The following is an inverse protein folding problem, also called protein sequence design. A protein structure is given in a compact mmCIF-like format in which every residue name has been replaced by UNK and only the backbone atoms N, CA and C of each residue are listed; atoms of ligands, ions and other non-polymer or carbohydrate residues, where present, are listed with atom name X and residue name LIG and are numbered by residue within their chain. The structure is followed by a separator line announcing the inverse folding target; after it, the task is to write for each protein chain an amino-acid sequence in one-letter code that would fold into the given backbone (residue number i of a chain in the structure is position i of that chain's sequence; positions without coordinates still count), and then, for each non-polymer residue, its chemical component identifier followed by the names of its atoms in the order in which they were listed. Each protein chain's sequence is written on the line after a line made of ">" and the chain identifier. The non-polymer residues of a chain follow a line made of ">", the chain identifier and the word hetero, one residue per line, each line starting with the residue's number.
data_IF_201678894815
#
_entry.id   IF_201678894815
#
_cell.length_a   1.000
_cell.length_b   1.000
_cell.length_c   1.000
_cell.angle_alpha   90.00
_cell.angle_beta   90.00
_cell.angle_gamma   90.00
#
_symmetry.space_group_name_H-M   'P 1'
#
loop_
_entity.id
_entity.type
_entity.pdbx_description
1 polymer ?
#
# COMPACT_ATOMS: atom_id res chain seq x y z
N UNK A 1 6.68 1.20 -20.69
CA UNK A 1 5.64 0.45 -20.07
C UNK A 1 5.66 0.06 -19.18
N UNK A 2 5.08 -0.08 -17.97
CA UNK A 2 4.59 -0.78 -16.78
C UNK A 2 4.32 -2.33 -17.44
N UNK A 3 4.91 -3.49 -16.63
CA UNK A 3 4.24 -4.97 -16.47
C UNK A 3 2.84 -4.83 -16.13
N UNK A 4 2.28 -5.28 -16.70
CA UNK A 4 0.79 -5.70 -16.51
C UNK A 4 0.55 -6.96 -15.89
N UNK A 5 1.36 -7.85 -15.42
CA UNK A 5 1.51 -9.25 -14.61
C UNK A 5 2.27 -8.96 -13.73
N UNK A 6 2.68 -9.54 -12.78
CA UNK A 6 3.67 -10.01 -11.88
C UNK A 6 4.64 -10.91 -12.06
N UNK A 7 4.10 -11.90 -13.16
CA UNK A 7 5.28 -12.61 -14.23
C UNK A 7 5.89 -12.17 -15.04
N UNK A 8 5.37 -11.58 -15.54
CA UNK A 8 6.24 -9.93 -16.56
C UNK A 8 7.46 -9.19 -16.01
N UNK A 9 7.06 -8.52 -14.54
CA UNK A 9 7.64 -7.94 -13.80
C UNK A 9 9.09 -8.64 -12.99
N UNK A 10 8.41 -10.09 -12.63
CA UNK A 10 9.52 -10.69 -12.06
C UNK A 10 10.87 -10.96 -13.28
N UNK A 11 10.40 -11.41 -14.69
CA UNK A 11 11.22 -11.38 -15.71
C UNK A 11 11.89 -10.62 -15.97
N UNK A 12 11.57 -9.17 -15.82
CA UNK A 12 12.17 -7.77 -15.88
C UNK A 12 13.42 -7.79 -14.72
N UNK A 13 12.76 -8.23 -13.73
CA UNK A 13 13.77 -8.04 -12.35
C UNK A 13 14.91 -9.00 -12.46
N UNK A 14 14.91 -10.29 -13.35
CA UNK A 14 15.67 -10.88 -13.38
C UNK A 14 16.93 -10.58 -14.38
N UNK A 15 16.11 -9.97 -16.02
CA UNK A 15 17.01 -9.36 -16.64
C UNK A 15 17.71 -8.47 -16.19
N UNK A 16 17.22 -7.49 -15.67
CA UNK A 16 17.98 -6.44 -15.87
C UNK A 16 18.04 -5.65 -14.68
N UNK A 17 17.75 -6.63 -13.39
CA UNK A 17 18.29 -5.48 -12.25
C UNK A 17 20.04 -5.59 -11.92
N UNK A 18 20.78 -5.37 -11.33
CA UNK A 18 22.20 -5.32 -11.14
C UNK A 18 22.50 -4.78 -9.62
N UNK A 19 23.45 -4.42 -9.89
CA UNK A 19 24.30 -4.12 -8.13
C UNK A 19 23.95 -2.36 -8.16
N UNK A 20 23.57 -1.85 -9.12
CA UNK A 20 23.52 -0.64 -9.14
C UNK A 20 22.11 -0.07 -9.34
N UNK A 21 21.24 -0.69 -10.16
CA UNK A 21 19.98 -0.44 -10.63
C UNK A 21 18.83 -1.62 -10.41
N UNK A 22 17.78 -1.17 -9.99
CA UNK A 22 16.77 -2.17 -9.53
C UNK A 22 15.44 -1.26 -10.37
N UNK A 23 14.93 -2.86 -11.11
CA UNK A 23 13.57 -2.79 -11.96
C UNK A 23 12.26 -2.36 -10.72
N UNK A 24 12.20 -3.49 -9.88
CA UNK A 24 11.65 -2.69 -8.67
C UNK A 24 12.21 -3.12 -7.33
N UNK A 25 11.53 -2.32 -6.24
CA UNK A 25 11.88 -2.41 -4.95
C UNK A 25 10.53 -2.20 -4.34
N UNK A 26 10.22 -2.41 -3.08
CA UNK A 26 9.35 -2.45 -2.35
C UNK A 26 9.89 -2.45 -0.30
N UNK A 27 8.81 -2.11 0.33
CA UNK A 27 9.26 -2.22 1.71
C UNK A 27 9.03 -3.79 1.94
N UNK A 28 9.33 -4.92 1.40
CA UNK A 28 9.00 -6.56 1.34
C UNK A 28 8.64 -7.46 2.60
N UNK A 29 9.22 -6.26 3.71
CA UNK A 29 9.08 -7.04 5.28
C UNK A 29 7.91 -6.31 6.14
N UNK A 30 7.38 -5.20 5.00
CA UNK A 30 6.15 -4.84 6.24
C UNK A 30 5.02 -4.94 5.89
N UNK A 31 3.95 -5.38 6.95
CA UNK A 31 3.13 -6.17 6.76
C UNK A 31 2.00 -5.16 6.02
N UNK A 32 1.89 -4.14 6.08
CA UNK A 32 1.06 -2.89 4.76
C UNK A 32 1.61 -3.17 3.52
N UNK A 33 2.67 -3.63 3.31
CA UNK A 33 2.69 -3.25 2.04
C UNK A 33 2.46 -4.89 1.60
N UNK A 34 3.40 -6.09 1.83
CA UNK A 34 3.31 -7.61 1.64
C UNK A 34 1.37 -8.14 1.55
N UNK A 35 0.67 -7.21 2.43
CA UNK A 35 -0.90 -7.57 2.35
C UNK A 35 -1.48 -7.68 0.86
N UNK A 36 -0.59 -6.66 0.33
CA UNK A 36 -1.36 -6.40 -1.50
C UNK A 36 -1.29 -8.08 -1.81
N UNK A 37 -0.22 -8.14 -1.98
CA UNK A 37 0.37 -10.25 -2.12
C UNK A 37 -0.75 -10.73 -1.37
N UNK A 38 -0.61 -11.16 0.26
CA UNK A 38 -1.36 -12.24 0.77
C UNK A 38 -2.63 -11.96 0.10
N UNK A 39 -3.31 -10.85 0.29
CA UNK A 39 -5.44 -10.47 -0.12
C UNK A 39 -5.04 -11.12 -1.64
N UNK A 40 -4.00 -10.50 -2.64
CA UNK A 40 -4.14 -10.80 -4.00
C UNK A 40 -4.49 -12.34 -4.45
N UNK A 41 -3.90 -13.03 -3.81
CA UNK A 41 -4.01 -14.36 -3.05
C UNK A 41 -5.23 -15.03 -2.96
N UNK A 42 -5.97 -14.32 -2.53
CA UNK A 42 -6.75 -14.64 -1.58
C UNK A 42 -6.47 -14.88 0.36
N UNK A 43 -5.30 -14.80 0.43
CA UNK A 43 -4.99 -14.96 2.10
C UNK A 43 -5.88 -13.37 2.78
N UNK A 44 -5.46 -13.57 4.44
CA UNK A 44 -5.58 -11.98 4.95
C UNK A 44 -4.51 -12.10 6.29
N UNK A 45 -4.67 -11.09 7.12
CA UNK A 45 -3.79 -10.86 8.35
C UNK A 45 -4.84 -11.24 9.29
N UNK A 46 -5.75 -10.78 9.19
CA UNK A 46 -7.19 -11.06 10.41
C UNK A 46 -8.62 -10.89 9.40
N UNK A 47 -8.85 -11.86 10.01
CA UNK A 47 -10.57 -11.86 9.81
C UNK A 47 -11.90 -11.15 10.52
N UNK A 48 -12.62 -11.24 9.95
CA UNK A 48 -13.89 -10.62 10.94
C UNK A 48 -13.96 -11.20 11.98
N UNK A 49 -13.73 -12.22 12.35
CA UNK A 49 -13.96 -12.82 13.32
C UNK A 49 -12.69 -12.74 14.46
N UNK A 50 -11.98 -12.23 13.93
CA UNK A 50 -10.82 -11.61 14.97
C UNK A 50 -9.84 -13.27 14.48
N UNK A 51 -9.30 -13.64 13.93
CA UNK A 51 -8.91 -14.80 13.75
C UNK A 51 -7.71 -14.41 12.51
N UNK A 52 -6.77 -14.85 12.96
CA UNK A 52 -5.00 -14.66 12.06
C UNK A 52 -5.39 -16.13 11.28
N UNK A 53 -5.03 -14.73 9.97
CA UNK A 53 -5.23 -15.90 8.44
C UNK A 53 -3.39 -16.03 7.87
N UNK A 54 -2.46 -15.85 9.16
CA UNK A 54 -1.10 -15.71 8.77
C UNK A 54 -0.70 -17.51 7.90
N UNK A 55 -1.30 -18.67 8.35
CA UNK A 55 -0.51 -19.91 7.77
C UNK A 55 -2.04 -20.45 6.83
N UNK A 56 -2.82 -19.76 6.41
CA UNK A 56 -3.78 -20.27 5.35
C UNK A 56 -2.90 -21.01 4.50
N UNK A 57 -3.19 -21.90 3.08
CA UNK A 57 -2.38 -22.12 2.20
C UNK A 57 -2.49 -20.79 1.25
N UNK A 58 -3.17 -20.08 0.96
CA UNK A 58 -3.29 -19.09 0.02
C UNK A 58 -1.86 -17.97 1.27
N UNK A 59 -2.05 -17.65 1.74
CA UNK A 59 -1.14 -16.74 2.46
C UNK A 59 -0.08 -17.11 2.78
N UNK A 60 0.30 -18.53 2.65
CA UNK A 60 1.46 -19.67 2.55
C UNK A 60 2.02 -19.26 1.00
N UNK A 61 1.08 -19.34 0.17
CA UNK A 61 1.29 -19.68 -1.13
C UNK A 61 1.55 -18.13 -1.79
N UNK A 62 1.10 -17.24 -1.36
CA UNK A 62 1.38 -15.96 -1.38
C UNK A 62 3.24 -14.95 -1.55
N UNK A 63 3.44 -15.89 0.01
CA UNK A 63 4.60 -15.62 0.67
C UNK A 63 5.97 -16.29 -0.09
N UNK A 64 5.42 -17.42 -0.85
CA UNK A 64 6.28 -18.34 -1.61
C UNK A 64 6.48 -17.77 -2.92
N UNK A 65 5.26 -17.07 -3.16
CA UNK A 65 5.81 -16.74 -4.64
C UNK A 65 6.30 -14.98 -4.48
N UNK A 66 6.44 -14.13 -3.66
CA UNK A 66 6.82 -12.60 -3.29
C UNK A 66 8.12 -13.41 -2.96
N UNK A 67 8.27 -13.95 -2.10
CA UNK A 67 9.91 -14.09 -1.65
C UNK A 67 10.65 -14.50 -3.07
N UNK A 68 9.96 -14.67 -4.53
CA UNK A 68 10.94 -14.79 -5.47
C UNK A 68 11.39 -13.35 -5.98
N UNK A 69 10.80 -12.48 -5.76
CA UNK A 69 11.01 -11.09 -5.98
C UNK A 69 11.89 -10.32 -5.05
N UNK A 70 12.18 -10.80 -3.51
CA UNK A 70 12.73 -10.30 -2.66
C UNK A 70 14.08 -10.36 -2.86
N UNK A 71 14.77 -11.70 -3.78
CA UNK A 71 15.69 -11.41 -3.62
C UNK A 71 16.22 -11.41 -4.95
N UNK A 72 15.57 -10.40 -5.60
CA UNK A 72 16.16 -8.75 -6.69
C UNK A 72 15.90 -7.67 -6.31
N UNK A 73 15.86 -7.46 -5.03
CA UNK A 73 15.50 -6.10 -4.27
C UNK A 73 16.28 -5.56 -3.10
N UNK A 74 16.88 -4.79 -2.65
CA UNK A 74 17.77 -4.77 -1.31
C UNK A 74 17.23 -5.14 -0.16
N UNK A 75 18.43 -6.03 0.59
CA UNK A 75 18.13 -6.69 1.48
C UNK A 75 17.52 -6.37 2.99
N UNK A 76 17.66 -4.92 3.17
CA UNK A 76 16.94 -4.35 4.08
C UNK A 76 15.12 -3.91 3.46
N UNK A 77 15.32 -3.80 2.49
CA UNK A 77 13.29 -3.61 2.27
C UNK A 77 12.98 -2.04 3.41
N UNK A 78 13.62 -1.16 3.93
CA UNK A 78 13.47 -0.43 4.57
C UNK A 78 12.87 0.93 3.73
N UNK A 79 11.57 1.65 4.67
CA UNK A 79 11.32 2.59 4.21
C UNK A 79 12.10 3.43 3.63
N UNK A 80 13.19 4.24 4.17
CA UNK A 80 14.04 4.92 3.50
C UNK A 80 14.85 4.82 2.33
N UNK A 81 15.09 3.41 2.20
CA UNK A 81 16.27 2.27 1.10
C UNK A 81 15.24 2.88 0.06
N UNK A 82 14.14 2.27 0.11
CA UNK A 82 12.89 2.13 -1.09
C UNK A 82 12.91 3.31 -1.73
N UNK A 83 12.29 4.84 -1.01
CA UNK A 83 12.19 6.01 -1.15
C UNK A 83 13.30 6.23 -1.74
N UNK A 84 14.99 6.46 -1.52
CA UNK A 84 16.10 7.13 -1.77
C UNK A 84 16.10 6.44 -3.19
N UNK A 85 16.35 4.90 -3.33
CA UNK A 85 16.62 4.50 -4.34
C UNK A 85 16.10 4.95 -5.62
N UNK A 86 14.27 4.64 -5.42
CA UNK A 86 13.16 5.20 -6.14
C UNK A 86 13.32 7.16 -6.53
N UNK A 87 13.55 7.85 -5.99
CA UNK A 87 13.92 9.25 -5.68
C UNK A 87 15.05 9.49 -6.63
N UNK A 88 16.37 8.57 -6.49
CA UNK A 88 17.73 8.93 -6.76
C UNK A 88 17.70 8.22 -8.33
N UNK A 89 16.61 7.57 -8.83
CA UNK A 89 16.33 6.99 -10.31
C UNK A 89 17.16 5.70 -10.16
N UNK A 90 17.75 5.24 -8.76
CA UNK A 90 18.23 4.23 -8.90
C UNK A 90 17.15 2.61 -8.99
N UNK A 91 16.23 3.17 -8.68
CA UNK A 91 14.79 1.88 -8.80
C UNK A 91 13.83 2.67 -9.83
N UNK A 92 13.26 1.77 -11.38
CA UNK A 92 13.15 2.06 -12.11
C UNK A 92 11.03 1.88 -12.07
N UNK A 93 10.87 1.07 -10.94
CA UNK A 93 9.43 0.93 -10.12
C UNK A 93 9.20 1.04 -8.86
N UNK A 94 8.07 1.16 -7.80
CA UNK A 94 7.81 0.75 -6.65
C UNK A 94 6.39 0.87 -6.51
N UNK A 95 6.23 0.20 -5.23
CA UNK A 95 4.30 -0.41 -4.94
C UNK A 95 4.45 0.78 -3.70
N UNK A 96 3.63 2.02 -3.76
CA UNK A 96 3.53 2.66 -2.68
C UNK A 96 2.02 3.55 -2.53
N UNK A 97 2.20 4.24 -1.60
CA UNK A 97 0.65 5.18 -1.67
C UNK A 97 0.65 7.16 -2.13
N UNK A 98 -0.34 7.24 -2.38
CA UNK A 98 -0.37 9.10 -2.38
C UNK A 98 0.84 9.93 -1.80
N UNK A 99 0.89 9.37 -0.45
CA UNK A 99 1.85 10.10 0.41
C UNK A 99 3.30 9.76 -0.30
N UNK A 100 4.13 9.15 -1.31
CA UNK A 100 5.36 9.16 -2.09
C UNK A 100 5.60 10.14 -2.81
N UNK A 101 3.76 11.06 -3.37
CA UNK A 101 3.81 11.74 -4.87
C UNK A 101 4.69 13.04 -4.74
N UNK A 102 4.35 13.56 -3.64
CA UNK A 102 5.09 15.06 -3.43
C UNK A 102 6.67 14.93 -3.61
N UNK A 103 7.16 14.15 -2.46
CA UNK A 103 8.93 14.10 -2.51
C UNK A 103 8.95 13.51 -3.62
N UNK A 104 8.30 12.57 -4.55
CA UNK A 104 8.91 12.18 -5.90
C UNK A 104 9.34 13.28 -7.07
N UNK A 105 7.83 14.35 -6.83
CA UNK A 105 7.81 14.97 -7.45
C UNK A 105 9.03 16.39 -7.20
N UNK A 106 8.74 16.17 -6.16
CA UNK A 106 10.24 17.11 -5.40
C UNK A 106 11.41 16.94 -6.20
N UNK A 107 11.85 15.42 -6.11
CA UNK A 107 13.02 14.91 -6.81
C UNK A 107 12.98 15.09 -8.46
N UNK A 108 12.39 15.62 -8.75
CA UNK A 108 12.25 15.67 -10.13
C UNK A 108 11.99 14.63 -11.09
N UNK A 109 11.65 13.36 -10.57
CA UNK A 109 11.22 12.15 -11.67
C UNK A 109 10.04 12.32 -12.29
N UNK A 110 9.99 12.20 -13.92
CA UNK A 110 8.93 12.01 -14.29
C UNK A 110 8.10 11.00 -13.90
N UNK A 111 6.87 11.06 -13.09
CA UNK A 111 6.30 9.79 -12.41
C UNK A 111 4.83 9.65 -13.43
N UNK A 112 5.26 8.22 -13.82
CA UNK A 112 4.32 7.51 -14.04
C UNK A 112 3.59 6.60 -13.11
N UNK A 113 2.08 6.10 -13.47
CA UNK A 113 1.39 5.61 -12.17
C UNK A 113 0.81 4.27 -13.09
N UNK A 114 0.89 3.56 -12.53
CA UNK A 114 -0.08 2.21 -13.55
C UNK A 114 -1.08 1.80 -12.51
N UNK A 115 -2.14 0.37 -13.06
CA UNK A 115 -2.73 -0.05 -11.91
C UNK A 115 -1.51 -1.11 -11.22
N UNK A 116 -2.37 -1.77 -10.40
CA UNK A 116 -1.51 -2.99 -9.45
C UNK A 116 -1.53 -4.22 -10.82
N UNK A 117 -0.37 -4.75 -10.84
CA UNK A 117 -0.20 -5.72 -11.94
C UNK A 117 -1.00 -7.45 -11.36
N UNK A 118 -1.03 -8.28 -12.39
CA UNK A 118 -2.06 -9.33 -12.19
C UNK A 118 -1.00 -10.44 -11.51
N UNK A 119 -1.50 -11.01 -10.43
CA UNK A 119 -1.33 -12.48 -9.94
C UNK A 119 -1.70 -13.36 -10.96
N UNK A 120 -0.62 -14.91 -10.76
CA UNK A 120 -1.11 -15.94 -11.16
C UNK A 120 -2.15 -16.27 -11.97
N UNK A 121 -3.09 -16.38 -10.32
CA UNK A 121 -4.19 -16.72 -10.22
C UNK A 121 -5.84 -15.74 -11.08
N UNK A 122 -5.11 -14.76 -11.75
CA UNK A 122 -5.99 -13.67 -12.33
C UNK A 122 -6.22 -12.25 -11.59
N UNK A 123 -6.16 -12.45 -10.05
CA UNK A 123 -6.52 -11.56 -9.35
C UNK A 123 -5.66 -10.42 -9.54
N UNK A 124 -5.37 -8.77 -9.46
CA UNK A 124 -4.71 -7.99 -9.21
C UNK A 124 -3.78 -8.00 -7.84
N UNK A 125 -2.85 -7.71 -7.39
CA UNK A 125 -2.59 -7.33 -6.16
C UNK A 125 -3.26 -6.54 -5.51
N UNK A 126 -3.87 -6.63 -4.68
CA UNK A 126 -5.14 -6.22 -3.60
C UNK A 126 -4.73 -5.33 -2.31
N UNK A 127 -4.29 -4.00 -2.32
CA UNK A 127 -3.66 -3.44 -0.95
C UNK A 127 -4.55 -2.65 -0.32
N UNK A 128 -3.86 -2.74 1.30
CA UNK A 128 -5.21 -2.02 2.06
C UNK A 128 -6.07 -1.03 1.47
N UNK A 129 -7.13 -0.42 1.55
CA UNK A 129 -7.34 0.40 1.55
C UNK A 129 -7.73 1.65 3.04
N UNK A 130 -7.14 2.85 3.61
CA UNK A 130 -7.52 3.26 4.22
C UNK A 130 -7.92 4.76 4.08
N UNK A 131 -8.98 5.03 5.12
CA UNK A 131 -9.79 6.03 5.27
C UNK A 131 -8.82 7.34 5.95
N UNK A 132 -8.35 8.28 5.75
CA UNK A 132 -8.48 9.43 6.84
C UNK A 132 -9.45 10.22 6.87
N UNK A 133 -10.14 10.68 8.26
CA UNK A 133 -10.80 11.26 8.47
C UNK A 133 -10.67 12.10 10.10
N UNK A 134 -11.35 12.73 10.38
CA UNK A 134 -11.66 13.85 11.67
C UNK A 134 -12.23 12.99 12.69
N UNK A 135 -12.05 12.88 13.79
CA UNK A 135 -13.03 12.14 14.67
C UNK A 135 -13.69 13.55 15.65
N UNK A 136 -14.74 13.89 16.00
CA UNK A 136 -15.26 14.44 17.35
C UNK A 136 -15.16 14.10 18.69
N UNK A 137 -14.45 14.25 19.08
CA UNK A 137 -14.38 14.17 20.73
C UNK A 137 -15.77 13.67 21.30
N UNK A 138 -16.35 13.14 22.01
CA UNK A 138 -17.77 13.38 22.77
C UNK A 138 -18.07 14.76 23.71
N UNK A 139 -16.98 15.19 24.40
CA UNK A 139 -17.11 15.93 25.25
C UNK A 139 -17.35 17.38 24.34
N UNK A 140 -16.35 17.48 23.00
CA UNK A 140 -16.79 18.63 22.37
C UNK A 140 -17.76 18.92 21.51
N UNK A 141 -18.27 17.51 21.10
CA UNK A 141 -19.69 17.49 20.88
C UNK A 141 -20.55 18.06 21.45
N UNK A 142 -20.62 17.76 23.08
CA UNK A 142 -21.47 18.34 24.01
C UNK A 142 -21.07 20.21 24.09
N UNK A 143 -19.60 20.25 23.71
CA UNK A 143 -19.53 21.70 24.75
C UNK A 143 -19.44 22.86 23.55
N UNK A 144 -19.09 22.55 22.18
CA UNK A 144 -18.58 23.17 21.42
C UNK A 144 -19.75 23.06 19.65
N UNK A 145 -20.91 22.63 20.09
CA UNK A 145 -21.83 22.51 18.96
C UNK A 145 -22.05 23.42 17.38
N UNK A 146 -21.49 23.87 17.91
CA UNK A 146 -21.71 25.48 16.38
C UNK A 146 -20.47 25.49 16.21
N UNK A 147 -19.25 25.90 16.83
CA UNK A 147 -17.66 25.80 16.42
C UNK A 147 -17.42 24.30 15.36
N UNK A 148 -18.27 23.28 15.99
CA UNK A 148 -17.46 22.15 15.23
C UNK A 148 -18.88 21.58 13.81
N UNK A 149 -19.66 22.43 13.77
CA UNK A 149 -20.81 22.17 13.09
C UNK A 149 -19.84 22.91 11.76
N UNK A 150 -19.29 24.31 11.85
CA UNK A 150 -18.57 25.09 11.07
C UNK A 150 -17.38 24.79 10.51
N UNK A 151 -16.48 24.37 11.31
CA UNK A 151 -15.54 23.45 11.15
C UNK A 151 -15.57 21.81 10.53
N UNK A 152 -16.43 21.09 10.88
CA UNK A 152 -16.83 20.12 9.85
C UNK A 152 -17.61 20.34 8.37
N UNK A 153 -18.32 21.65 8.31
CA UNK A 153 -19.06 23.09 7.02
C UNK A 153 -17.48 22.62 5.95
N UNK A 154 -16.40 23.23 6.67
CA UNK A 154 -15.27 23.67 5.72
C UNK A 154 -14.52 22.46 5.33
N UNK A 155 -14.38 21.04 5.71
CA UNK A 155 -13.50 20.28 6.76
C UNK A 155 -14.43 19.64 4.98
N UNK A 156 -15.56 19.10 4.73
CA UNK A 156 -16.20 18.59 4.07
C UNK A 156 -16.87 18.81 3.10
N UNK A 157 -16.32 20.34 2.78
CA UNK A 157 -15.91 21.16 1.57
C UNK A 157 -15.98 20.82 0.27
N UNK A 158 -15.92 21.16 -1.03
CA UNK A 158 -15.55 21.07 -1.84
C UNK A 158 -13.95 21.40 -2.07
N UNK A 159 -14.05 22.92 -1.49
CA UNK A 159 -12.88 23.85 -1.66
C UNK A 159 -11.50 23.22 -0.99
N UNK A 160 -11.91 22.50 0.02
CA UNK A 160 -11.09 21.88 0.98
C UNK A 160 -10.59 20.21 0.30
N UNK A 161 -11.38 19.44 -0.33
CA UNK A 161 -11.40 18.09 -0.85
C UNK A 161 -10.18 18.61 -2.28
N UNK A 162 -10.49 19.66 -3.07
CA UNK A 162 -9.68 20.20 -3.78
C UNK A 162 -8.56 20.18 -3.65
N UNK A 163 -8.21 21.75 -2.17
CA UNK A 163 -7.06 21.51 -1.62
C UNK A 163 -6.08 20.73 -1.36
N UNK A 164 -7.13 19.87 -0.42
CA UNK A 164 -6.07 18.06 -0.01
C UNK A 164 -5.62 17.59 -1.28
N UNK A 165 -6.33 17.25 -2.18
CA UNK A 165 -5.89 16.88 -3.36
C UNK A 165 -4.76 17.19 -4.36
N UNK A 166 -4.65 18.43 -4.50
CA UNK A 166 -3.34 19.24 -5.06
C UNK A 166 -2.44 19.43 -3.76
N UNK A 167 -2.19 19.26 -2.71
CA UNK A 167 -1.29 19.08 -1.47
C UNK A 167 -0.57 18.06 -1.75
N UNK A 168 -1.54 16.77 -1.52
CA UNK A 168 -0.75 15.47 -0.99
C UNK A 168 -1.13 14.33 -1.95
N UNK A 169 -1.77 14.63 -3.71
CA UNK A 169 -2.40 13.75 -4.17
C UNK A 169 -3.35 12.93 -3.40
N UNK A 170 -4.28 12.96 -2.45
CA UNK A 170 -5.25 12.19 -1.75
C UNK A 170 -6.76 12.35 -2.41
N UNK A 171 -7.31 10.98 -3.07
CA UNK A 171 -8.47 11.28 -3.21
C UNK A 171 -9.65 12.06 -2.16
N UNK A 172 -10.60 13.04 -2.92
CA UNK A 172 -11.36 13.52 -1.90
C UNK A 172 -12.45 12.56 -1.49
N UNK A 173 -13.06 12.99 -0.18
CA UNK A 173 -14.45 12.32 0.01
C UNK A 173 -15.56 13.12 -0.34
N UNK A 174 -15.73 14.39 -0.82
CA UNK A 174 -16.43 15.10 -1.05
C UNK A 174 -16.87 14.87 -2.84
N UNK A 175 -17.40 14.14 -3.70
CA UNK A 175 -17.93 14.04 -5.08
C UNK A 175 -17.93 14.98 -5.91
N UNK A 176 -18.58 16.09 -5.15
CA UNK A 176 -17.96 17.67 -6.25
C UNK A 176 -16.63 18.47 -6.18
N UNK A 177 -15.80 17.86 -5.52
CA UNK A 177 -14.25 17.95 -5.61
C UNK A 177 -14.27 17.49 -6.66
N UNK A 178 -14.41 16.16 -7.34
CA UNK A 178 -13.76 15.68 -8.94
C UNK A 178 -14.26 16.34 -10.52
N UNK A 179 -15.34 17.62 -9.96
CA UNK A 179 -15.71 18.39 -11.05
C UNK A 179 -14.14 19.40 -11.55
N UNK A 180 -13.52 19.27 -10.22
CA UNK A 180 -12.01 20.24 -10.92
C UNK A 180 -11.10 19.52 -11.43
N UNK A 181 -10.65 20.41 -12.70
CA UNK A 181 -10.10 19.78 -13.41
C UNK A 181 -8.38 18.96 -12.73
N UNK A 182 -7.69 20.17 -11.36
CA UNK A 182 -6.80 19.39 -11.07
C UNK A 182 -7.03 18.37 -10.22
N UNK A 183 -8.07 17.90 -10.11
CA UNK A 183 -8.29 16.74 -9.35
C UNK A 183 -8.63 15.76 -10.27
N UNK A 184 -9.77 15.71 -11.35
CA UNK A 184 -9.93 14.48 -12.44
C UNK A 184 -9.13 14.47 -13.46
N UNK A 185 -7.76 15.46 -13.79
CA UNK A 185 -6.99 14.74 -13.57
C UNK A 185 -5.50 14.30 -13.63
N UNK A 186 -5.42 14.48 -11.90
CA UNK A 186 -4.36 13.89 -11.72
C UNK A 186 -4.45 12.57 -11.49
N UNK A 187 -3.21 12.01 -11.94
CA UNK A 187 -3.05 10.39 -12.25
C UNK A 187 -3.48 9.50 -10.78
N UNK A 188 -2.63 10.33 -10.11
CA UNK A 188 -2.69 9.14 -9.26
C UNK A 188 -4.27 9.22 -8.27
N UNK A 189 -5.14 10.53 -7.89
CA UNK A 189 -6.09 10.35 -7.80
C UNK A 189 -7.23 9.40 -9.15
N UNK A 190 -6.90 9.57 -9.85
CA UNK A 190 -7.57 8.69 -10.88
C UNK A 190 -7.27 7.10 -11.36
N UNK A 191 -6.43 6.64 -10.56
CA UNK A 191 -5.37 5.17 -10.47
C UNK A 191 -5.96 4.96 -8.86
N UNK A 192 -6.06 6.16 -7.72
CA UNK A 192 -7.26 5.34 -6.71
C UNK A 192 -8.38 5.12 -6.97
N UNK A 193 -9.50 6.02 -7.84
CA UNK A 193 -10.27 5.48 -8.39
C UNK A 193 -10.53 4.78 -8.76
N UNK A 194 -9.88 3.97 -10.23
CA UNK A 194 -10.06 2.94 -10.83
C UNK A 194 -9.93 1.57 -10.00
N UNK A 195 -9.02 1.78 -8.96
CA UNK A 195 -8.55 0.60 -8.32
C UNK A 195 -9.47 0.36 -6.93
N UNK A 196 -10.93 1.31 -6.72
CA UNK A 196 -11.53 1.17 -5.47
C UNK A 196 -12.28 0.32 -5.76
N UNK A 197 -12.68 -0.97 -6.42
CA UNK A 197 -12.68 -2.27 -6.27
C UNK A 197 -11.97 -3.32 -5.93
N UNK A 198 -11.01 -2.78 -6.06
CA UNK A 198 -9.48 -3.92 -5.71
C UNK A 198 -8.91 -2.93 -4.88
N UNK A 199 -9.36 -3.40 -3.57
CA UNK A 199 -8.68 -2.78 -2.55
C UNK A 199 -9.69 -3.72 -1.17
N UNK A 200 -9.01 -3.74 0.23
CA UNK A 200 -9.19 -4.32 1.07
C UNK A 200 -9.23 -3.36 2.15
N UNK A 201 -10.58 -2.95 2.56
CA UNK A 201 -10.83 -2.10 3.80
C UNK A 201 -9.89 -2.41 4.81
N UNK A 202 -8.89 -1.28 5.44
CA UNK A 202 -7.88 -1.81 6.62
C UNK A 202 -8.82 -2.24 7.66
N UNK A 203 -8.32 -3.25 8.45
CA UNK A 203 -9.53 -3.42 9.97
C UNK A 203 -9.07 -2.51 10.96
N UNK A 204 -10.10 -1.76 11.54
CA UNK A 204 -10.19 -0.91 12.37
C UNK A 204 -10.69 -1.80 13.95
N UNK A 205 -9.81 -2.84 13.98
CA UNK A 205 -9.58 -3.12 15.67
C UNK A 205 -8.73 -3.38 16.42
N UNK A 206 -8.38 -3.54 17.60
CA UNK A 206 -7.55 -3.60 18.74
C UNK A 206 -6.83 -4.57 18.12
N UNK A 207 -6.88 -5.81 17.77
CA UNK A 207 -6.51 -7.16 17.58
C UNK A 207 -4.89 -6.34 15.94
N UNK A 208 -5.86 -5.26 15.56
CA UNK A 208 -4.70 -5.42 14.36
C UNK A 208 -3.68 -4.51 14.72
N UNK A 209 -3.09 -4.14 15.62
CA UNK A 209 -1.86 -3.43 16.40
C UNK A 209 -1.21 -4.47 16.64
N UNK A 210 -1.29 -5.62 16.85
CA UNK A 210 -1.13 -6.83 17.60
C UNK A 210 -0.80 -7.84 16.24
N UNK A 211 -0.82 -7.52 14.78
CA UNK A 211 -1.16 -8.21 13.74
C UNK A 211 0.01 -7.44 12.73
N UNK A 212 0.27 -6.47 13.37
CA UNK A 212 1.51 -5.34 12.26
C UNK A 212 2.47 -6.44 12.68
N UNK A 213 3.12 -6.08 14.06
CA UNK A 213 4.06 -6.09 14.31
C UNK A 213 4.51 -7.58 14.16
N UNK A 214 3.45 -8.92 14.61
CA UNK A 214 2.99 -10.05 13.72
C UNK A 214 3.51 -10.62 12.86
N UNK A 215 3.20 -9.89 11.61
CA UNK A 215 3.53 -10.06 10.32
C UNK A 215 4.76 -9.58 10.09
N UNK A 216 5.30 -8.40 10.38
CA UNK A 216 6.39 -8.02 10.32
C UNK A 216 7.62 -9.01 10.53
N UNK A 217 7.39 -9.36 11.59
CA UNK A 217 8.19 -10.33 12.35
C UNK A 217 8.24 -11.61 11.05
N UNK A 218 7.71 -12.08 11.05
CA UNK A 218 7.10 -13.39 10.05
C UNK A 218 7.65 -13.05 8.70
N UNK A 219 7.69 -11.76 8.62
CA UNK A 219 8.09 -11.58 6.83
C UNK A 219 9.39 -11.13 6.80
N UNK A 220 10.16 -10.74 8.47
CA UNK A 220 11.47 -10.37 8.25
C UNK A 220 12.11 -12.40 8.71
N UNK A 221 11.46 -13.18 9.04
CA UNK A 221 11.76 -14.64 9.40
C UNK A 221 11.86 -14.94 7.86
N UNK A 222 11.21 -14.77 6.96
CA UNK A 222 11.40 -14.78 5.56
C UNK A 222 12.00 -14.64 4.90
N UNK A 223 11.71 -13.31 4.62
CA UNK A 223 12.42 -11.98 3.68
C UNK A 223 13.98 -11.77 4.07
N UNK A 224 13.99 -11.64 5.35
CA UNK A 224 15.37 -11.41 5.26
C UNK A 224 16.29 -12.48 6.11
N UNK A 225 16.20 -13.35 7.08
CA UNK A 225 16.16 -14.50 7.53
C UNK A 225 16.55 -15.61 6.83
N UNK A 226 15.89 -16.05 5.86
CA UNK A 226 15.75 -16.88 5.00
C UNK A 226 15.30 -18.30 5.52
N UNK A 227 14.25 -18.15 6.53
CA UNK A 227 13.31 -18.99 6.63
C UNK A 227 12.29 -19.46 6.04
N UNK A 228 12.03 -21.28 6.27
CA UNK A 228 11.09 -21.93 5.51
C UNK A 228 9.87 -21.59 5.65
N UNK A 229 8.89 -21.17 4.76
CA UNK A 229 7.60 -20.22 4.71
C UNK A 229 6.53 -20.66 5.79
N UNK A 230 6.22 -22.31 5.56
CA UNK A 230 5.19 -22.80 6.06
C UNK A 230 5.57 -23.02 7.47
N UNK A 231 7.07 -23.18 7.64
CA UNK A 231 7.61 -23.37 9.30
C UNK A 231 7.33 -21.85 10.00
N UNK A 232 7.35 -20.77 8.90
CA UNK A 232 7.72 -19.61 9.72
C UNK A 232 5.89 -18.64 9.85
N UNK A 233 5.16 -19.05 9.06
CA UNK A 233 3.87 -19.58 9.08
C UNK A 233 3.21 -19.68 9.90
N UNK A 234 3.23 -20.57 10.41
CA UNK A 234 2.82 -21.94 11.67
C UNK A 234 3.30 -21.45 13.28
N UNK A 235 4.34 -20.56 12.68
CA UNK A 235 4.87 -20.27 14.08
C UNK A 235 4.15 -18.65 14.67
N UNK A 236 4.20 -18.06 13.52
CA UNK A 236 3.38 -16.79 14.06
C UNK A 236 2.06 -16.94 13.79
N UNK A 237 1.13 -17.90 13.62
CA UNK A 237 -0.56 -17.99 13.47
C UNK A 237 -0.85 -18.29 15.01
N UNK A 238 0.10 -18.60 16.03
CA UNK A 238 -0.32 -18.76 16.91
C UNK A 238 -0.29 -17.53 18.67
#
# INVERSE_FOLDING_TARGET
>A
TAPETTDELLELMKNETTADQYVFVEQHSTSYNAAAWIQGFGGYLINENREPGLNLPQTVEAMEYHKQFVSYMPADGEYNTVTTLFTEGKAASTIGGPWLVPGIKEAGIDLGIAPMPVLPNGTSLTPFSGVQGVHVLKHAAETKKEALAEVLKVLGSKETGVALANAASCAPANSKAYEDASVSEDQMIMALKTMANNVVPMPNIPEMDVMWSVTDDLLAAVNKRGEDVQTACDAHQK
#
